data_IF_305838377131
#
_entry.id   IF_305838377131
#
_cell.length_a   1.000
_cell.length_b   1.000
_cell.length_c   1.000
_cell.angle_alpha   90.00
_cell.angle_beta   90.00
_cell.angle_gamma   90.00
#
_symmetry.space_group_name_H-M   'P 1'
#
loop_
_entity.id
_entity.type
_entity.pdbx_description
1 polymer ?
#
# COMPACT_ATOMS: atom_id res chain seq x y z
N UNK A 1 34.99 11.84 -7.60
CA UNK A 1 33.45 11.88 -8.03
C UNK A 1 32.48 11.25 -6.99
N UNK A 2 32.40 11.41 -6.24
CA UNK A 2 31.64 10.57 -4.93
C UNK A 2 30.12 11.02 -5.18
N UNK A 3 29.40 9.63 -6.14
CA UNK A 3 27.78 9.52 -5.38
C UNK A 3 27.73 9.56 -3.99
N UNK A 4 27.30 10.25 -2.55
CA UNK A 4 27.27 10.32 -1.72
C UNK A 4 25.58 10.06 -1.85
N UNK A 5 24.87 8.92 -1.04
CA UNK A 5 23.98 8.57 -0.96
C UNK A 5 22.25 9.23 -1.00
N UNK A 6 21.92 8.90 -1.86
CA UNK A 6 20.45 8.73 -2.39
C UNK A 6 20.10 6.92 -2.01
N UNK A 7 19.70 7.02 -1.09
CA UNK A 7 19.12 5.64 -0.78
C UNK A 7 18.11 5.77 0.41
N UNK A 8 17.33 6.22 0.89
CA UNK A 8 16.53 6.11 1.38
C UNK A 8 14.86 6.67 0.70
N UNK A 9 13.80 6.11 -0.19
CA UNK A 9 12.69 6.23 -0.29
C UNK A 9 11.73 4.78 -0.28
N UNK A 10 11.76 3.59 0.48
CA UNK A 10 10.54 3.38 0.90
C UNK A 10 11.28 2.58 1.81
N UNK A 11 11.41 3.07 3.22
CA UNK A 11 12.07 2.19 4.63
C UNK A 11 11.30 3.03 5.74
N UNK A 12 10.29 1.83 6.01
CA UNK A 12 9.65 2.25 7.55
C UNK A 12 10.48 2.10 8.83
N UNK A 13 10.81 3.34 9.41
CA UNK A 13 11.19 3.36 10.67
C UNK A 13 10.14 3.35 11.45
N UNK A 14 9.20 2.28 12.20
CA UNK A 14 8.14 2.09 13.26
C UNK A 14 8.82 3.30 14.35
N UNK A 15 7.67 4.33 14.71
CA UNK A 15 7.70 4.86 16.01
C UNK A 15 6.20 5.11 15.88
N UNK A 16 5.62 3.85 16.93
CA UNK A 16 4.30 3.50 16.99
C UNK A 16 3.92 4.99 17.79
N UNK A 17 2.91 5.76 17.42
CA UNK A 17 2.26 6.76 18.15
C UNK A 17 0.89 6.51 17.66
N UNK A 18 0.12 6.06 18.46
CA UNK A 18 -1.57 5.96 18.68
C UNK A 18 -1.86 7.68 18.69
N UNK A 19 -2.25 8.01 17.68
CA UNK A 19 -3.17 9.06 17.45
C UNK A 19 -3.94 8.68 16.18
N UNK A 20 -5.40 9.24 16.67
CA UNK A 20 -6.22 8.70 15.83
C UNK A 20 -6.32 10.31 14.99
N UNK A 21 -6.80 10.39 13.62
CA UNK A 21 -6.92 11.82 12.81
C UNK A 21 -7.47 11.43 11.32
N UNK A 22 -9.09 11.03 12.28
CA UNK A 22 -9.51 10.84 10.99
C UNK A 22 -9.71 11.75 9.41
N UNK A 23 -9.30 11.39 8.42
CA UNK A 23 -9.45 12.60 7.11
C UNK A 23 -10.69 12.07 6.92
N UNK A 24 -11.46 13.11 6.34
CA UNK A 24 -12.84 13.67 6.05
C UNK A 24 -12.80 12.14 5.22
N UNK A 25 -13.71 11.02 5.41
CA UNK A 25 -14.52 9.91 4.71
C UNK A 25 -15.24 11.03 3.63
N UNK A 26 -15.60 10.75 2.59
CA UNK A 26 -16.29 11.15 1.65
C UNK A 26 -17.36 10.30 1.92
N UNK A 27 -18.10 10.09 3.22
CA UNK A 27 -19.68 10.12 3.59
C UNK A 27 -20.69 10.41 2.69
N UNK A 28 -20.61 9.89 1.37
CA UNK A 28 -22.63 10.40 1.00
C UNK A 28 -23.45 9.40 1.72
N UNK A 29 -23.99 10.24 2.82
CA UNK A 29 -24.79 9.38 3.30
C UNK A 29 -25.77 8.59 2.92
N UNK A 30 -26.22 7.14 2.40
CA UNK A 30 -27.24 6.64 1.48
C UNK A 30 -27.24 5.55 2.86
N UNK A 31 -28.07 5.25 3.32
CA UNK A 31 -28.79 4.05 4.11
C UNK A 31 -28.63 3.04 3.68
N UNK A 32 -28.03 2.30 4.79
CA UNK A 32 -28.06 1.08 4.51
C UNK A 32 -29.04 -0.29 4.00
N UNK A 33 -30.24 0.58 4.13
CA UNK A 33 -31.05 -0.36 3.68
C UNK A 33 -31.67 -0.64 2.41
N UNK A 34 -31.34 0.42 1.59
CA UNK A 34 -31.85 0.28 0.15
C UNK A 34 -31.33 -0.31 -0.99
N UNK A 35 -30.05 -0.87 -0.63
CA UNK A 35 -28.61 -1.35 -1.80
C UNK A 35 -29.22 -2.99 -1.57
N UNK A 36 -30.08 -3.73 -0.82
CA UNK A 36 -30.52 -5.10 -0.49
C UNK A 36 -31.07 -5.53 -1.93
N UNK A 37 -31.62 -4.59 -2.35
CA UNK A 37 -32.80 -5.22 -3.70
C UNK A 37 -32.26 -5.29 -4.82
N UNK A 38 -31.09 -5.10 -5.08
CA UNK A 38 -30.58 -4.82 -6.37
C UNK A 38 -29.72 -6.36 -6.56
N UNK A 39 -30.50 -7.39 -6.29
CA UNK A 39 -29.50 -8.62 -7.23
C UNK A 39 -30.08 -8.77 -8.56
N UNK A 40 -28.76 -8.23 -9.06
CA UNK A 40 -27.98 -8.13 -10.33
C UNK A 40 -27.39 -7.20 -10.84
N UNK A 41 -26.04 -7.45 -10.92
CA UNK A 41 -25.27 -6.26 -11.94
C UNK A 41 -25.24 -4.84 -11.97
N UNK A 42 -25.00 -4.70 -10.38
CA UNK A 42 -24.43 -3.12 -10.33
C UNK A 42 -23.07 -2.85 -9.63
N UNK A 43 -22.24 -3.64 -9.65
CA UNK A 43 -20.94 -3.57 -9.04
C UNK A 43 -20.26 -2.01 -9.67
N UNK A 44 -20.24 -1.68 -10.86
CA UNK A 44 -19.55 -0.55 -11.80
C UNK A 44 -20.57 0.98 -11.18
N UNK A 45 -21.51 0.86 -10.67
CA UNK A 45 -22.41 2.21 -9.91
C UNK A 45 -21.79 2.61 -8.67
N UNK A 46 -20.49 1.51 -7.86
CA UNK A 46 -20.03 1.77 -6.92
C UNK A 46 -18.82 2.32 -6.86
N UNK A 47 -18.78 3.62 -6.60
CA UNK A 47 -17.37 4.15 -6.45
C UNK A 47 -16.59 4.14 -5.26
N UNK A 48 -16.85 3.70 -4.38
CA UNK A 48 -16.14 3.74 -2.69
C UNK A 48 -15.83 2.21 -2.87
N UNK A 49 -14.65 1.96 -1.96
CA UNK A 49 -14.37 0.24 -1.55
C UNK A 49 -15.18 -0.16 -0.77
N UNK A 50 -15.46 0.66 0.51
CA UNK A 50 -16.37 0.15 1.68
C UNK A 50 -17.86 -0.32 1.40
N UNK A 51 -18.31 0.60 0.28
CA UNK A 51 -20.15 0.04 -0.37
C UNK A 51 -19.98 -0.49 -1.43
N UNK A 52 -18.69 -1.35 -1.90
CA UNK A 52 -18.03 -1.99 -2.87
C UNK A 52 -18.06 -3.51 -2.35
N UNK A 53 -17.32 -3.30 -1.41
CA UNK A 53 -17.35 -4.93 -0.72
C UNK A 53 -18.54 -5.37 0.40
N UNK A 54 -19.05 -4.21 0.68
CA UNK A 54 -20.68 -4.55 1.33
C UNK A 54 -21.72 -5.40 0.63
N UNK A 55 -21.29 -5.56 -0.73
CA UNK A 55 -22.06 -6.94 -2.24
C UNK A 55 -21.37 -7.83 -2.24
N UNK A 56 -22.06 -9.19 -1.51
CA UNK A 56 -21.32 -10.38 -1.87
C UNK A 56 -20.40 -10.51 -2.77
N UNK A 57 -21.24 -10.26 -4.04
CA UNK A 57 -20.27 -10.51 -5.42
C UNK A 57 -19.61 -9.38 -6.04
N UNK A 58 -19.41 -8.39 -5.53
CA UNK A 58 -18.45 -7.16 -5.45
C UNK A 58 -17.29 -7.27 -4.73
N UNK A 59 -15.91 -6.78 -5.81
CA UNK A 59 -14.72 -6.65 -4.71
C UNK A 59 -14.12 -5.34 -5.75
N UNK A 60 -13.47 -4.42 -4.72
CA UNK A 60 -12.39 -3.06 -5.31
C UNK A 60 -11.71 -3.77 -5.74
N UNK A 61 -11.06 -3.07 -7.25
CA UNK A 61 -10.29 -3.18 -7.97
C UNK A 61 -8.89 -2.64 -7.24
N UNK A 62 -7.62 -2.81 -6.91
CA UNK A 62 -6.64 -2.20 -6.37
C UNK A 62 -5.61 -1.47 -7.83
N UNK A 63 -5.93 -1.98 -8.75
CA UNK A 63 -5.65 -1.64 -9.88
C UNK A 63 -6.02 -0.59 -10.83
N UNK A 64 -7.80 -0.84 -10.83
CA UNK A 64 -8.56 0.54 -11.47
C UNK A 64 -9.38 1.62 -11.29
N UNK A 65 -9.73 1.09 -9.72
CA UNK A 65 -10.01 1.89 -8.41
C UNK A 65 -11.50 1.96 -8.67
N UNK A 66 -12.21 0.68 -9.49
CA UNK A 66 -13.40 0.49 -9.58
C UNK A 66 -14.11 -0.37 -8.18
N UNK A 67 -15.32 -0.45 -8.74
CA UNK A 67 -16.22 -1.72 -7.93
C UNK A 67 -16.32 -2.41 -9.03
N UNK A 68 -16.26 -3.85 -8.87
CA UNK A 68 -16.05 -5.20 -10.14
C UNK A 68 -16.70 -6.35 -9.29
N UNK A 69 -17.06 -6.88 -10.29
CA UNK A 69 -17.55 -8.68 -10.07
C UNK A 69 -16.37 -9.12 -9.05
N UNK A 70 -16.33 -9.91 -8.15
CA UNK A 70 -15.43 -10.56 -7.54
C UNK A 70 -14.83 -11.74 -7.82
N UNK A 71 -13.87 -11.70 -8.17
CA UNK A 71 -12.54 -12.86 -8.76
C UNK A 71 -12.24 -13.55 -7.05
N UNK A 72 -12.43 -15.29 -7.05
CA UNK A 72 -11.75 -15.55 -5.95
C UNK A 72 -10.56 -15.75 -6.17
N UNK A 73 -9.84 -15.61 -5.26
CA UNK A 73 -8.57 -15.51 -4.70
C UNK A 73 -7.50 -14.59 -5.43
N UNK A 74 -7.88 -13.38 -6.42
CA UNK A 74 -6.89 -11.88 -6.57
C UNK A 74 -7.05 -11.72 -5.70
N UNK A 75 -5.51 -11.38 -5.87
CA UNK A 75 -4.81 -10.40 -4.89
C UNK A 75 -4.73 -9.26 -5.32
N UNK A 76 -5.15 -8.95 -6.33
CA UNK A 76 -5.33 -7.66 -6.94
C UNK A 76 -7.03 -7.05 -6.79
N UNK A 77 -8.03 -7.60 -5.53
CA UNK A 77 -9.04 -6.79 -5.38
C UNK A 77 -9.36 -6.68 -4.05
N UNK A 78 -9.95 -5.79 -3.44
CA UNK A 78 -9.93 -5.82 -2.15
C UNK A 78 -11.74 -6.57 -2.08
N UNK A 79 -11.71 -7.75 -0.90
CA UNK A 79 -13.21 -8.19 -0.97
C UNK A 79 -13.88 -8.08 0.65
N UNK A 80 -12.91 -7.32 1.37
CA UNK A 80 -13.77 -6.88 2.46
C UNK A 80 -13.12 -5.55 3.33
N UNK A 81 -13.96 -5.02 3.93
CA UNK A 81 -13.96 -3.64 4.40
C UNK A 81 -12.18 -3.32 4.93
N UNK A 82 -11.32 -4.84 5.77
CA UNK A 82 -9.89 -4.63 6.12
C UNK A 82 -9.57 -3.86 5.29
N UNK A 83 -9.34 -4.37 4.08
CA UNK A 83 -8.46 -3.47 3.03
C UNK A 83 -8.41 -1.99 2.07
N UNK A 84 -9.54 -1.34 2.75
CA UNK A 84 -10.43 -0.53 2.10
C UNK A 84 -9.54 0.94 2.35
N UNK A 85 -9.09 0.81 3.89
CA UNK A 85 -8.15 2.19 4.50
C UNK A 85 -7.00 2.07 3.23
N UNK A 86 -6.45 1.38 2.53
CA UNK A 86 -5.28 1.84 1.73
C UNK A 86 -5.86 2.26 0.31
N UNK A 87 -7.00 1.46 -0.17
CA UNK A 87 -7.67 1.90 -1.22
C UNK A 87 -8.14 3.81 -0.83
N UNK A 88 -8.98 3.78 0.01
CA UNK A 88 -8.91 5.51 0.34
C UNK A 88 -8.36 6.32 0.63
N UNK A 89 -7.24 6.01 0.82
CA UNK A 89 -5.95 6.57 0.64
C UNK A 89 -5.60 7.35 -0.51
N UNK A 90 -4.88 6.28 -1.20
CA UNK A 90 -4.83 6.22 -2.98
C UNK A 90 -6.14 6.98 -3.43
N UNK A 91 -7.31 6.95 -3.35
CA UNK A 91 -8.28 7.72 -3.99
C UNK A 91 -7.98 9.28 -3.46
N UNK A 92 -7.76 9.31 -1.93
CA UNK A 92 -7.31 10.99 -1.28
C UNK A 92 -6.25 11.54 -1.64
N UNK A 93 -4.86 10.58 -1.97
CA UNK A 93 -3.65 11.14 -2.36
C UNK A 93 -3.59 11.13 -3.68
N UNK A 94 -4.31 10.58 -4.77
CA UNK A 94 -4.56 10.96 -6.10
C UNK A 94 -6.02 10.54 -6.63
N UNK A 95 -6.61 12.13 -6.48
CA UNK A 95 -8.32 11.83 -6.68
C UNK A 95 -8.16 12.11 -8.32
N UNK A 96 -9.76 11.92 -8.85
CA UNK A 96 -9.87 11.88 -10.00
C UNK A 96 -9.79 13.70 -10.80
N UNK A 97 -8.77 13.26 -11.84
CA UNK A 97 -8.92 14.55 -12.81
C UNK A 97 -10.02 14.53 -13.57
N UNK A 98 -10.58 15.66 -14.21
CA UNK A 98 -11.92 15.45 -14.94
C UNK A 98 -11.48 14.62 -16.37
N UNK A 99 -12.33 13.88 -16.23
CA UNK A 99 -12.03 12.88 -17.43
C UNK A 99 -11.36 11.65 -16.97
N UNK A 100 -10.69 11.27 -15.85
CA UNK A 100 -9.88 10.06 -15.54
C UNK A 100 -10.64 9.48 -14.15
N UNK A 101 -9.97 8.40 -14.14
CA UNK A 101 -10.31 7.64 -12.96
C UNK A 101 -9.66 8.23 -11.90
N UNK A 102 -10.26 8.30 -10.36
CA UNK A 102 -9.70 7.95 -8.85
C UNK A 102 -8.28 7.32 -8.81
N UNK A 103 -7.58 7.48 -8.31
CA UNK A 103 -6.20 6.55 -7.62
C UNK A 103 -5.30 6.16 -8.74
N UNK A 104 -5.39 6.39 -9.74
CA UNK A 104 -4.55 6.62 -11.30
C UNK A 104 -3.47 7.20 -10.54
N UNK A 105 -1.94 6.34 -10.50
CA UNK A 105 -0.62 7.04 -10.35
C UNK A 105 -0.30 7.61 -11.00
N UNK A 106 -0.19 8.92 -11.13
CA UNK A 106 0.84 9.98 -12.04
C UNK A 106 1.99 9.47 -12.17
N UNK A 107 2.61 9.63 -13.93
CA UNK A 107 4.00 9.22 -14.43
C UNK A 107 4.82 9.48 -13.47
N UNK A 108 4.80 10.64 -13.04
CA UNK A 108 6.40 10.85 -12.52
C UNK A 108 6.19 10.06 -11.30
N UNK A 109 5.53 9.21 -10.48
CA UNK A 109 5.33 8.97 -9.13
C UNK A 109 5.58 7.34 -9.72
N UNK A 110 4.94 7.43 -10.86
CA UNK A 110 5.19 5.60 -11.64
C UNK A 110 6.64 5.30 -12.20
N UNK A 111 7.24 6.16 -12.62
CA UNK A 111 8.84 6.76 -13.21
C UNK A 111 9.77 6.11 -12.04
N UNK A 112 9.38 7.01 -10.29
CA UNK A 112 10.20 7.34 -9.42
C UNK A 112 9.98 5.50 -8.76
N UNK A 113 8.63 5.19 -8.75
CA UNK A 113 8.87 3.23 -8.12
C UNK A 113 9.63 3.01 -8.91
N UNK A 114 9.38 2.83 -10.28
CA UNK A 114 9.97 1.74 -11.09
C UNK A 114 11.81 2.11 -10.60
N UNK A 115 12.26 3.40 -10.58
CA UNK A 115 13.43 3.85 -10.55
C UNK A 115 14.20 2.74 -9.08
N UNK A 116 12.95 2.84 -8.27
CA UNK A 116 13.72 2.08 -6.47
C UNK A 116 12.60 0.84 -6.63
N UNK A 117 12.00 0.08 -7.48
CA UNK A 117 11.11 -1.01 -7.31
C UNK A 117 12.65 -2.19 -7.04
N UNK A 118 13.51 -2.19 -7.93
CA UNK A 118 14.65 -3.50 -8.05
C UNK A 118 15.49 -3.52 -6.16
N UNK A 119 15.32 -2.04 -5.91
CA UNK A 119 15.93 -1.91 -4.61
C UNK A 119 15.13 -2.76 -3.63
N UNK A 120 13.43 -2.80 -4.17
CA UNK A 120 12.65 -3.33 -3.11
C UNK A 120 12.66 -4.75 -3.45
N UNK A 121 12.27 -5.15 -4.51
CA UNK A 121 12.15 -6.58 -4.54
C UNK A 121 13.65 -7.56 -4.96
N UNK A 122 14.25 -7.08 -5.23
CA UNK A 122 15.79 -8.04 -5.72
C UNK A 122 16.75 -7.31 -4.44
N UNK A 123 17.02 -5.82 -4.69
CA UNK A 123 17.91 -5.72 -3.43
C UNK A 123 19.09 -5.22 -4.35
N UNK A 124 20.13 -4.54 -3.99
CA UNK A 124 21.40 -4.19 -4.79
C UNK A 124 22.57 -5.79 -4.45
N UNK A 125 22.78 -5.68 -6.07
CA UNK A 125 23.57 -7.11 -6.46
C UNK A 125 25.17 -7.21 -5.47
N UNK A 126 25.73 -5.99 -5.52
CA UNK A 126 26.73 -6.01 -4.85
C UNK A 126 26.72 -6.08 -3.45
N UNK A 127 25.49 -6.00 -2.72
CA UNK A 127 25.13 -5.91 -1.28
C UNK A 127 24.12 -6.58 -0.79
N UNK A 128 24.28 -7.77 -0.36
CA UNK A 128 23.61 -8.83 0.18
C UNK A 128 22.14 -8.40 1.19
N UNK A 129 22.74 -7.16 2.13
CA UNK A 129 22.48 -6.56 3.12
C UNK A 129 21.74 -5.10 2.64
N UNK A 130 21.81 -4.82 1.36
CA UNK A 130 20.89 -3.83 0.84
C UNK A 130 19.54 -3.51 0.40
N UNK A 131 18.74 -3.29 0.78
CA UNK A 131 17.17 -3.41 -0.40
C UNK A 131 16.54 -4.36 0.44
N UNK A 132 15.97 -5.29 -0.66
CA UNK A 132 14.94 -6.56 -0.26
C UNK A 132 13.98 -6.24 0.91
N UNK A 133 13.27 -6.03 0.84
CA UNK A 133 12.28 -5.30 1.60
C UNK A 133 10.83 -6.19 1.82
N UNK A 134 10.99 -7.27 0.70
CA UNK A 134 9.89 -8.35 0.94
C UNK A 134 10.48 -9.59 1.23
N UNK A 135 10.02 -10.64 2.57
CA UNK A 135 10.48 -11.63 2.32
C UNK A 135 10.86 -12.82 1.46
N UNK A 136 10.35 -12.83 0.63
CA UNK A 136 10.84 -13.40 -1.02
C UNK A 136 12.11 -13.05 -1.54
N UNK A 137 12.26 -11.86 -1.02
CA UNK A 137 14.00 -11.33 -1.63
C UNK A 137 15.10 -11.06 -0.67
N UNK A 138 14.35 -11.47 0.51
CA UNK A 138 15.44 -11.03 1.63
C UNK A 138 15.74 -12.68 1.48
N UNK A 139 14.88 -13.96 2.00
CA UNK A 139 15.43 -15.29 1.60
C UNK A 139 15.79 -15.67 0.71
N UNK A 140 15.77 -14.56 -0.63
CA UNK A 140 16.45 -15.30 -1.84
C UNK A 140 18.61 -15.39 -1.81
N UNK A 141 18.28 -14.03 -0.73
CA UNK A 141 19.54 -13.43 -0.55
C UNK A 141 20.50 -14.24 0.44
N UNK A 142 19.76 -14.78 1.68
CA UNK A 142 19.49 -15.18 2.79
C UNK A 142 19.19 -16.48 3.35
N UNK A 143 19.73 -17.80 2.16
CA UNK A 143 18.56 -19.24 2.69
C UNK A 143 18.92 -19.46 4.04
N UNK A 144 17.66 -19.72 4.32
CA UNK A 144 17.63 -20.67 5.80
C UNK A 144 17.66 -19.56 6.70
N UNK A 145 17.35 -18.16 6.90
CA UNK A 145 17.18 -17.19 7.49
C UNK A 145 15.89 -17.32 8.00
N UNK A 146 15.78 -17.59 9.50
CA UNK A 146 14.25 -17.22 10.40
C UNK A 146 14.10 -15.85 10.62
N UNK A 147 12.92 -15.37 10.55
CA UNK A 147 12.61 -14.09 11.32
C UNK A 147 12.21 -14.13 12.72
N UNK A 148 12.82 -13.12 13.52
CA UNK A 148 13.06 -13.13 15.11
C UNK A 148 11.84 -12.53 15.55
N UNK A 149 10.79 -12.11 14.37
CA UNK A 149 9.70 -11.06 14.97
C UNK A 149 9.25 -11.36 13.85
N UNK A 150 7.88 -11.09 14.93
CA UNK A 150 6.56 -10.72 13.83
C UNK A 150 5.44 -9.98 14.23
N UNK A 151 4.85 -9.16 13.30
CA UNK A 151 3.80 -7.97 13.87
C UNK A 151 2.72 -8.83 12.75
N UNK A 152 1.89 -9.81 13.66
CA UNK A 152 0.50 -10.01 12.83
C UNK A 152 -0.31 -9.61 12.44
N UNK A 153 -0.46 -8.17 12.95
CA UNK A 153 -1.16 -6.93 12.24
C UNK A 153 -1.28 -6.30 11.09
N UNK A 154 0.44 -6.58 10.67
CA UNK A 154 0.47 -5.13 9.78
C UNK A 154 1.54 -6.89 8.77
N UNK A 155 1.96 -7.83 9.29
CA UNK A 155 2.39 -8.88 8.34
C UNK A 155 3.83 -8.40 8.03
N UNK A 156 4.23 -7.79 8.84
CA UNK A 156 5.94 -7.25 8.92
C UNK A 156 6.46 -8.26 9.66
N UNK A 157 8.11 -9.04 9.18
CA UNK A 157 8.71 -9.49 9.54
C UNK A 157 10.27 -8.83 10.00
N UNK A 158 10.70 -8.99 11.35
CA UNK A 158 12.08 -8.67 11.46
C UNK A 158 12.65 -9.90 11.30
N UNK A 159 14.19 -9.60 10.85
CA UNK A 159 15.43 -10.63 10.88
C UNK A 159 16.57 -10.12 11.08
N UNK A 160 17.58 -10.65 11.90
CA UNK A 160 19.00 -10.10 12.13
C UNK A 160 19.76 -9.30 11.00
N UNK A 161 20.72 -8.47 11.54
CA UNK A 161 20.50 -7.82 12.78
C UNK A 161 19.34 -6.96 12.85
N UNK A 162 19.06 -6.32 12.21
CA UNK A 162 17.31 -5.58 12.86
C UNK A 162 17.02 -4.83 11.09
N UNK A 163 17.00 -6.40 10.21
CA UNK A 163 15.99 -6.29 8.83
C UNK A 163 14.31 -6.05 8.71
N UNK A 164 13.95 -5.48 8.57
CA UNK A 164 11.90 -5.74 8.63
C UNK A 164 11.63 -5.86 7.03
N UNK A 165 10.94 -6.29 6.99
CA UNK A 165 10.65 -6.80 5.67
C UNK A 165 8.74 -6.67 5.42
N UNK A 166 8.40 -6.96 4.49
CA UNK A 166 6.83 -7.32 4.27
C UNK A 166 6.69 -8.49 3.92
N UNK A 167 6.27 -9.25 4.59
CA UNK A 167 5.58 -10.98 4.26
C UNK A 167 5.02 -11.06 2.59
N UNK A 168 5.71 -11.55 1.57
CA UNK A 168 5.44 -12.03 0.41
C UNK A 168 4.05 -13.04 0.85
N UNK A 169 3.86 -13.82 1.71
CA UNK A 169 2.57 -14.48 1.89
C UNK A 169 1.24 -13.77 1.68
N UNK A 170 1.29 -12.75 2.31
CA UNK A 170 0.28 -11.74 2.99
C UNK A 170 0.07 -10.39 1.79
N UNK A 171 1.19 -9.81 1.52
CA UNK A 171 1.60 -8.79 0.65
C UNK A 171 1.87 -9.26 -0.78
N UNK A 172 0.68 -8.34 -1.60
CA UNK A 172 0.93 -8.48 -2.90
C UNK A 172 2.29 -7.53 -3.86
N UNK A 173 3.17 -7.50 -4.93
CA UNK A 173 3.63 -6.09 -5.28
C UNK A 173 2.97 -5.06 -5.59
N UNK A 174 1.48 -5.32 -5.63
CA UNK A 174 0.75 -4.37 -6.18
C UNK A 174 0.55 -3.33 -4.69
N UNK A 175 0.06 -4.22 -3.66
CA UNK A 175 -0.11 -3.57 -2.07
C UNK A 175 1.21 -2.84 -1.90
N UNK A 176 2.47 -3.05 -2.37
CA UNK A 176 3.51 -2.51 -1.74
C UNK A 176 3.94 -1.57 -3.16
N UNK A 177 3.34 -1.35 -4.08
CA UNK A 177 3.25 -0.38 -5.28
C UNK A 177 2.78 0.96 -4.82
N UNK A 178 1.29 0.01 -4.38
CA UNK A 178 0.52 1.44 -3.59
C UNK A 178 1.03 2.22 -2.44
N UNK A 179 1.47 1.35 -1.83
CA UNK A 179 2.12 2.39 -0.50
C UNK A 179 3.14 2.93 -0.87
N UNK A 180 4.18 2.14 -1.36
CA UNK A 180 4.86 3.02 -2.07
C UNK A 180 4.73 4.46 -2.91
N UNK A 181 3.89 4.58 -3.52
CA UNK A 181 3.15 5.49 -4.65
C UNK A 181 2.69 6.64 -3.40
N UNK A 182 1.88 6.29 -2.23
CA UNK A 182 1.48 7.21 -1.61
C UNK A 182 2.59 8.08 -0.79
N UNK A 183 3.77 7.03 -0.53
CA UNK A 183 4.80 7.40 0.34
C UNK A 183 5.86 8.50 -0.89
N UNK A 184 5.78 8.09 -2.36
CA UNK A 184 6.66 9.12 -2.70
C UNK A 184 5.68 10.50 -2.91
N UNK A 185 4.53 10.06 -2.97
CA UNK A 185 3.83 11.67 -3.34
C UNK A 185 3.71 12.55 -2.06
N UNK A 186 3.33 11.64 -0.91
CA UNK A 186 3.69 12.68 0.08
C UNK A 186 4.84 13.19 0.44
N UNK A 187 5.76 12.50 0.49
CA UNK A 187 7.11 12.83 0.63
C UNK A 187 7.54 13.86 -0.68
N UNK A 188 7.66 13.50 -1.81
CA UNK A 188 7.70 14.65 -2.65
C UNK A 188 9.10 13.75 -3.44
N UNK A 189 8.87 14.07 -4.99
CA UNK A 189 10.05 13.23 -5.96
C UNK A 189 11.47 13.93 -6.05
N UNK A 190 11.40 14.75 -4.96
CA UNK A 190 12.82 15.81 -4.78
C UNK A 190 13.45 15.61 -3.41
N UNK A 191 13.43 14.47 -2.86
CA UNK A 191 13.60 14.43 -1.54
C UNK A 191 12.83 14.79 -0.08
N UNK A 192 12.52 13.98 0.91
CA UNK A 192 12.01 14.22 2.05
C UNK A 192 12.56 15.49 2.64
N UNK A 193 11.81 16.29 3.01
CA UNK A 193 11.33 17.55 3.73
C UNK A 193 11.58 17.21 5.10
N UNK A 194 12.58 17.20 5.03
CA UNK A 194 13.17 17.34 7.08
C UNK A 194 12.02 17.24 7.90
N UNK A 195 11.38 16.45 8.63
CA UNK A 195 10.64 16.51 9.44
C UNK A 195 8.94 16.02 9.41
N UNK A 196 8.86 16.11 7.97
CA UNK A 196 7.16 15.42 7.57
C UNK A 196 7.29 13.98 8.15
N UNK A 197 6.63 13.76 8.43
CA UNK A 197 5.92 12.12 8.96
C UNK A 197 4.91 12.13 8.24
N UNK A 198 4.19 11.52 7.76
CA UNK A 198 3.43 10.68 6.57
C UNK A 198 3.24 9.63 7.16
N UNK A 199 2.15 9.43 7.13
CA UNK A 199 0.75 8.00 7.87
C UNK A 199 0.76 7.23 6.14
N UNK A 200 0.55 6.03 6.04
CA UNK A 200 0.81 5.25 4.90
C UNK A 200 -0.36 3.65 5.30
N UNK A 201 -1.57 3.49 4.66
CA UNK A 201 -2.40 2.42 5.14
C UNK A 201 -2.03 1.10 4.51
N UNK A 202 -1.80 0.16 5.54
CA UNK A 202 -1.92 -0.76 4.60
C UNK A 202 -2.67 -1.69 4.06
N UNK A 203 -2.59 -2.95 3.55
CA UNK A 203 -3.90 -3.64 2.63
C UNK A 203 -4.78 -4.20 4.20
N UNK A 204 -4.48 -4.53 5.42
CA UNK A 204 -4.92 -4.64 6.34
C UNK A 204 -5.23 -3.52 7.62
N UNK A 205 -5.56 -2.59 7.31
CA UNK A 205 -6.32 -1.60 7.65
C UNK A 205 -5.14 -0.97 8.88
N UNK A 206 -3.94 -1.09 9.14
CA UNK A 206 -3.03 -0.70 9.83
C UNK A 206 -2.06 0.43 9.31
N UNK A 207 -2.18 1.81 9.90
CA UNK A 207 -1.12 2.83 9.69
C UNK A 207 0.38 2.39 9.83
N UNK A 208 1.11 2.26 8.76
CA UNK A 208 2.26 2.69 8.67
C UNK A 208 2.90 3.91 8.95
N UNK A 209 3.55 4.34 10.09
CA UNK A 209 4.55 5.56 9.74
C UNK A 209 5.85 5.90 9.34
N UNK A 210 6.26 6.57 8.63
CA UNK A 210 7.94 6.53 8.21
C UNK A 210 8.32 7.58 9.46
N UNK A 211 8.75 6.58 10.44
CA UNK A 211 9.49 7.63 11.41
C UNK A 211 10.99 8.25 10.81
N UNK A 212 10.70 10.01 11.36
CA UNK A 212 12.30 10.11 12.06
C UNK A 212 13.02 9.54 12.28
N UNK A 213 14.44 9.85 11.02
CA UNK A 213 16.14 9.73 11.30
C UNK A 213 16.49 10.94 12.05
#
# INVERSE_FOLDING_TARGET
>A
MFLKQISMACLLTLALTAQVQAAPVWEGNTTLANLLDARGSSCGSVRGCSQCVAISDCAFSKVTFECQNKKEGSKEQVQSNVGCPQMNQMQSVFPAAKGKKAGLIPDNVSKEFTRISHHIFDGESSNKNSGRHTTSAWLKAHPGDKPIAQNAATHILEFKPQKTVWDSDFYSDLDIMNMCAVSIQLGGINAPVPGKAFVVQSPFGQTLTQGKR
#
